data_IF_817941211619
#
_entry.id   IF_817941211619
#
_cell.length_a   1.000
_cell.length_b   1.000
_cell.length_c   1.000
_cell.angle_alpha   90.00
_cell.angle_beta   90.00
_cell.angle_gamma   90.00
#
_symmetry.space_group_name_H-M   'P 1'
#
loop_
_entity.id
_entity.type
_entity.pdbx_description
1 polymer ?
#
# COMPACT_ATOMS: atom_id res chain seq x y z
N UNK A 1 19.91 3.27 7.08
CA UNK A 1 19.44 2.48 7.67
C UNK A 1 18.36 1.77 6.90
N UNK A 2 17.97 0.47 6.91
CA UNK A 2 16.55 0.52 5.63
C UNK A 2 15.61 1.47 6.24
N UNK A 3 15.03 1.38 5.31
CA UNK A 3 13.38 2.09 5.48
C UNK A 3 12.40 1.09 6.02
N UNK A 4 12.50 1.04 7.62
CA UNK A 4 11.27 -0.55 7.55
C UNK A 4 9.94 0.13 7.32
N UNK A 5 9.55 -0.45 6.17
CA UNK A 5 8.09 -0.68 5.88
C UNK A 5 7.28 -1.56 5.89
N UNK A 6 6.01 -1.29 6.30
CA UNK A 6 5.30 -2.13 7.00
C UNK A 6 4.06 -2.92 5.37
N UNK A 7 4.45 -4.07 4.96
CA UNK A 7 3.74 -4.49 3.78
C UNK A 7 2.21 -4.85 4.57
N UNK A 8 1.25 -4.03 3.90
CA UNK A 8 -0.16 -4.08 4.04
C UNK A 8 -0.83 -5.40 3.11
N UNK A 9 -0.48 -5.48 1.77
CA UNK A 9 -1.37 -6.41 1.46
C UNK A 9 -0.89 -6.56 -0.37
N UNK A 10 -1.43 -6.90 -1.24
CA UNK A 10 -1.64 -7.24 -2.42
C UNK A 10 -2.83 -6.81 -3.16
N UNK A 11 -2.21 -6.02 -4.35
CA UNK A 11 -3.20 -5.92 -5.51
C UNK A 11 -3.60 -6.77 -6.86
N UNK A 12 -4.38 -6.96 -7.11
CA UNK A 12 -4.49 -7.98 -8.59
C UNK A 12 -3.68 -8.81 -8.54
N UNK A 13 -4.31 -9.75 -10.04
CA UNK A 13 -4.05 -10.98 -9.76
C UNK A 13 -3.65 -11.65 -11.61
N UNK A 14 -2.87 -11.93 -11.83
CA UNK A 14 -3.39 -12.57 -13.58
C UNK A 14 -2.69 -14.61 -13.56
N UNK A 15 -4.32 -14.28 -14.59
CA UNK A 15 -4.14 -16.28 -14.29
C UNK A 15 -2.46 -16.77 -15.05
N UNK A 16 -1.71 -15.69 -15.45
CA UNK A 16 -0.49 -15.82 -16.14
C UNK A 16 0.73 -15.33 -15.87
N UNK A 17 0.43 -14.60 -14.30
CA UNK A 17 1.51 -14.38 -13.52
C UNK A 17 2.49 -13.26 -13.08
N UNK A 18 1.95 -12.18 -13.87
CA UNK A 18 2.56 -11.00 -13.45
C UNK A 18 1.28 -9.76 -13.70
N UNK A 19 0.96 -8.69 -13.06
CA UNK A 19 1.41 -7.92 -12.12
C UNK A 19 0.89 -7.89 -10.74
N UNK A 20 1.33 -7.76 -9.21
CA UNK A 20 0.98 -7.52 -7.63
C UNK A 20 1.80 -6.21 -7.84
N UNK A 21 1.01 -5.88 -7.21
CA UNK A 21 1.26 -4.06 -6.74
C UNK A 21 1.07 -5.05 -5.18
N UNK A 22 2.39 -4.69 -4.27
CA UNK A 22 2.17 -4.48 -3.09
C UNK A 22 2.55 -3.34 -2.64
N UNK A 23 1.56 -3.47 -1.73
CA UNK A 23 1.29 -1.89 -0.62
C UNK A 23 1.51 -1.89 0.57
N UNK A 24 2.87 -0.83 1.02
CA UNK A 24 3.49 -0.53 1.72
C UNK A 24 3.17 0.41 2.54
N UNK A 25 3.21 0.40 4.05
CA UNK A 25 3.28 1.80 4.67
C UNK A 25 4.12 1.92 5.65
N UNK A 26 4.80 3.25 5.40
CA UNK A 26 5.94 3.72 5.93
C UNK A 26 5.61 4.59 7.39
N UNK A 27 6.13 3.78 8.66
CA UNK A 27 5.11 4.44 9.58
C UNK A 27 5.84 5.79 10.20
N UNK A 28 6.85 6.04 10.14
CA UNK A 28 7.98 6.95 10.36
C UNK A 28 7.47 8.31 9.68
N UNK A 29 7.32 8.22 8.51
CA UNK A 29 6.81 9.55 7.55
C UNK A 29 5.35 9.60 6.88
N UNK A 30 4.70 8.38 7.88
CA UNK A 30 3.63 8.21 7.19
C UNK A 30 3.01 7.87 5.99
N UNK A 31 3.67 7.34 5.05
CA UNK A 31 3.65 7.28 3.30
C UNK A 31 3.33 6.09 3.13
N UNK A 32 2.27 5.90 2.44
CA UNK A 32 1.85 4.63 1.12
C UNK A 32 2.67 4.54 0.14
N UNK A 33 3.10 3.28 0.16
CA UNK A 33 4.27 3.25 -1.20
C UNK A 33 2.92 1.94 -1.97
N UNK A 34 3.19 2.08 -3.18
CA UNK A 34 3.02 1.36 -3.99
C UNK A 34 4.10 0.13 -4.60
N UNK A 35 4.49 -1.02 -4.47
CA UNK A 35 5.60 -1.43 -5.12
C UNK A 35 5.39 -2.22 -6.54
N UNK A 36 5.73 -2.96 -7.08
CA UNK A 36 5.71 -3.80 -7.94
C UNK A 36 6.41 -5.28 -7.46
N UNK A 37 6.61 -5.86 -7.79
CA UNK A 37 6.71 -7.55 -7.05
C UNK A 37 8.18 -7.85 -7.01
N UNK A 38 9.01 -7.27 -8.36
CA UNK A 38 10.45 -6.43 -8.48
C UNK A 38 11.05 -5.88 -7.25
N UNK A 39 10.16 -5.83 -5.83
CA UNK A 39 10.56 -4.32 -4.68
C UNK A 39 10.71 -2.99 -5.47
N UNK A 40 10.44 -2.65 -6.25
CA UNK A 40 10.79 -1.15 -6.92
C UNK A 40 9.77 -0.13 -7.30
N UNK A 41 9.59 1.14 -5.83
CA UNK A 41 8.80 1.74 -5.63
C UNK A 41 8.03 2.33 -7.24
N UNK A 42 6.51 2.32 -7.45
CA UNK A 42 6.34 2.68 -8.58
C UNK A 42 5.48 3.99 -8.04
N UNK A 43 4.95 4.33 -6.59
CA UNK A 43 4.13 5.43 -6.36
C UNK A 43 4.56 5.64 -4.41
N UNK A 44 4.89 6.60 -4.23
CA UNK A 44 5.27 6.58 -2.80
C UNK A 44 4.24 8.02 -2.71
N UNK A 45 3.66 8.19 -1.53
CA UNK A 45 2.23 9.52 -1.24
C UNK A 45 2.29 9.66 0.44
N UNK A 46 2.42 10.55 1.22
CA UNK A 46 1.84 10.70 2.19
C UNK A 46 0.21 10.11 2.21
N UNK A 47 -0.03 9.66 3.38
CA UNK A 47 -1.46 8.45 3.81
C UNK A 47 -2.91 9.64 3.57
N UNK A 48 -2.60 11.13 4.23
CA UNK A 48 -3.62 11.87 3.79
C UNK A 48 -3.56 12.05 1.88
N UNK A 49 -2.57 12.57 1.48
CA UNK A 49 -2.79 12.59 -0.15
C UNK A 49 -3.20 11.62 -1.02
N UNK A 50 -2.61 10.12 -0.39
CA UNK A 50 -3.38 8.70 -1.01
C UNK A 50 -4.76 8.98 -0.25
N UNK A 51 -5.13 9.25 0.69
CA UNK A 51 -6.51 9.69 1.05
C UNK A 51 -7.31 10.02 0.38
N UNK A 52 -7.17 11.13 -0.33
CA UNK A 52 -7.76 12.24 -1.29
C UNK A 52 -7.87 11.31 -2.42
N UNK A 53 -6.50 11.09 -3.07
CA UNK A 53 -6.85 10.07 -4.47
C UNK A 53 -7.58 8.92 -4.43
N UNK A 54 -7.81 8.27 -3.14
CA UNK A 54 -8.10 7.15 -2.87
C UNK A 54 -9.96 7.24 -3.76
N UNK A 55 -10.42 8.45 -3.75
CA UNK A 55 -11.78 8.82 -4.37
C UNK A 55 -11.86 8.70 -6.30
N UNK A 56 -11.19 8.98 -6.60
CA UNK A 56 -10.69 8.59 -8.16
C UNK A 56 -9.50 7.99 -8.80
N UNK A 57 -8.82 7.25 -7.64
CA UNK A 57 -7.75 6.37 -7.91
C UNK A 57 -8.14 4.68 -7.63
N UNK A 58 -8.64 3.75 -7.84
CA UNK A 58 -8.93 2.73 -7.49
C UNK A 58 -7.76 1.45 -6.70
N UNK A 59 -6.24 2.12 -7.07
CA UNK A 59 -5.32 1.50 -6.48
C UNK A 59 -4.43 2.04 -4.69
N UNK A 60 -5.04 3.27 -4.72
CA UNK A 60 -5.14 3.99 -3.80
C UNK A 60 -6.19 3.76 -2.70
N UNK A 61 -7.72 3.87 -3.25
CA UNK A 61 -8.86 2.94 -2.20
C UNK A 61 -8.23 2.06 -1.83
N UNK A 62 -7.61 0.92 -2.32
CA UNK A 62 -7.16 -0.23 -1.84
C UNK A 62 -6.46 -0.25 -0.72
N UNK A 63 -5.61 0.68 -0.63
CA UNK A 63 -4.31 1.01 -0.37
C UNK A 63 -4.78 1.64 0.90
N UNK A 64 -5.44 2.84 1.21
CA UNK A 64 -6.15 3.02 2.35
C UNK A 64 -7.33 2.18 2.63
N UNK A 65 -7.75 1.61 1.93
CA UNK A 65 -8.78 0.20 2.67
C UNK A 65 -8.18 -0.10 3.56
N UNK A 66 -6.83 -0.92 3.02
CA UNK A 66 -5.71 -2.11 4.17
C UNK A 66 -5.10 -1.06 5.31
N UNK A 67 -5.00 0.01 5.12
CA UNK A 67 -3.98 0.98 5.65
C UNK A 67 -4.99 1.07 7.31
N UNK A 68 -5.91 1.64 6.81
CA UNK A 68 -7.20 1.49 7.60
C UNK A 68 -7.27 -0.21 8.95
N UNK A 69 -7.36 -0.78 7.86
CA UNK A 69 -7.59 -1.83 8.67
C UNK A 69 -6.37 -2.32 9.28
N UNK A 70 -4.77 -2.28 9.02
CA UNK A 70 -3.80 -2.77 9.65
C UNK A 70 -3.44 -1.73 10.57
N UNK A 71 -3.41 -0.24 10.59
CA UNK A 71 -3.01 0.50 11.30
C UNK A 71 -4.11 1.25 12.26
N UNK A 72 -5.43 1.28 11.43
CA UNK A 72 -6.24 2.71 12.46
C UNK A 72 -7.25 1.61 13.34
N UNK A 73 -7.26 0.65 12.90
CA UNK A 73 -7.78 -0.58 13.72
C UNK A 73 -7.45 -1.27 14.93
N UNK A 74 -6.12 -1.22 14.28
CA UNK A 74 -5.71 -2.44 15.07
C UNK A 74 -5.02 -3.96 15.16
N UNK A 75 -5.90 -4.23 14.44
CA UNK A 75 -6.14 -5.78 14.24
C UNK A 75 -5.70 -5.78 12.85
N UNK A 76 -4.28 -6.33 12.84
CA UNK A 76 -4.05 -7.57 11.72
C UNK A 76 -4.22 -8.98 11.62
N UNK A 77 -5.25 -8.65 10.12
CA UNK A 77 -5.61 -10.14 9.75
C UNK A 77 -5.08 -10.45 8.64
N UNK A 78 -4.13 -11.41 9.20
CA UNK A 78 -3.10 -12.35 8.48
C UNK A 78 -3.83 -13.28 7.52
#
# INVERSE_FOLDING_TARGET
MPIETLMLGLIGTTKNGTTKTEIHFQPKEKFLELHQESGYVIASLPVDTARDLSLHDHRWRVAIALYNLHVDTGKIIA
#
